data_IF_819686461178
#
_entry.id   IF_819686461178
#
_cell.length_a   1.000
_cell.length_b   1.000
_cell.length_c   1.000
_cell.angle_alpha   90.00
_cell.angle_beta   90.00
_cell.angle_gamma   90.00
#
_symmetry.space_group_name_H-M   'P 1'
#
loop_
_entity.id
_entity.type
_entity.pdbx_description
1 polymer ?
#
# COMPACT_ATOMS: atom_id res chain seq x y z
N UNK A 1 -11.31 6.83 4.83
CA UNK A 1 -11.45 5.54 4.74
C UNK A 1 -10.92 5.67 3.69
N UNK A 2 -8.95 5.26 3.28
CA UNK A 2 -8.13 5.47 2.24
C UNK A 2 -7.91 4.11 1.69
N UNK A 3 -8.24 4.00 0.44
CA UNK A 3 -8.18 2.44 -0.18
C UNK A 3 -6.43 2.14 -0.79
N UNK A 4 -5.65 1.42 -0.02
CA UNK A 4 -4.68 1.02 -0.92
C UNK A 4 -4.50 0.83 -2.49
N UNK A 5 -5.58 0.52 -3.08
CA UNK A 5 -5.61 0.44 -4.50
C UNK A 5 -6.24 1.38 -5.12
N UNK A 6 -6.10 1.56 -6.63
CA UNK A 6 -6.16 2.43 -7.63
C UNK A 6 -8.05 1.84 -8.12
N UNK A 7 -8.36 0.85 -7.75
CA UNK A 7 -9.78 0.53 -7.83
C UNK A 7 -10.55 0.47 -6.71
N UNK A 8 -11.43 1.16 -6.55
CA UNK A 8 -12.43 1.55 -5.42
C UNK A 8 -13.39 -0.01 -5.55
N UNK A 9 -13.84 -0.52 -4.65
CA UNK A 9 -14.57 -1.65 -4.04
C UNK A 9 -16.26 -1.36 -4.98
N UNK A 10 -16.90 -1.41 -5.82
CA UNK A 10 -17.97 -1.32 -6.61
C UNK A 10 -19.51 -1.28 -5.37
N UNK A 11 -19.91 -0.24 -5.48
CA UNK A 11 -21.51 -0.23 -4.81
C UNK A 11 -22.49 -1.03 -5.00
N UNK A 12 -22.57 -1.33 -6.61
CA UNK A 12 -23.91 -1.96 -6.94
C UNK A 12 -23.47 -3.23 -7.59
N UNK A 13 -21.94 -3.83 -7.35
CA UNK A 13 -21.92 -5.10 -8.33
C UNK A 13 -20.70 -5.57 -7.19
N UNK A 14 -20.60 -6.60 -6.82
CA UNK A 14 -20.27 -7.55 -6.12
C UNK A 14 -18.80 -8.24 -6.69
N UNK A 15 -19.00 -8.55 -7.98
CA UNK A 15 -18.28 -9.27 -8.55
C UNK A 15 -17.43 -8.59 -9.63
N UNK A 16 -16.05 -9.10 -9.78
CA UNK A 16 -15.23 -8.18 -10.88
C UNK A 16 -14.63 -9.25 -11.67
N UNK A 17 -15.09 -10.42 -11.73
CA UNK A 17 -14.85 -10.92 -12.86
C UNK A 17 -15.72 -11.31 -14.12
N UNK A 18 -15.22 -10.94 -14.76
CA UNK A 18 -15.56 -11.00 -16.40
C UNK A 18 -16.58 -11.84 -16.77
N UNK A 19 -16.67 -13.39 -16.30
CA UNK A 19 -17.37 -14.25 -16.68
C UNK A 19 -18.59 -14.55 -16.11
N UNK A 20 -18.52 -13.84 -14.57
CA UNK A 20 -19.63 -13.70 -13.79
C UNK A 20 -20.63 -13.72 -14.37
N UNK A 21 -21.67 -14.57 -13.92
CA UNK A 21 -23.13 -15.12 -14.36
C UNK A 21 -24.04 -14.90 -13.13
N UNK A 22 -22.92 -15.22 -11.84
CA UNK A 22 -24.56 -14.70 -10.51
C UNK A 22 -24.60 -13.53 -10.88
N UNK A 23 -26.22 -13.09 -10.26
CA UNK A 23 -26.73 -12.20 -9.62
C UNK A 23 -26.32 -12.11 -7.92
N UNK A 24 -25.85 -10.44 -7.87
CA UNK A 24 -25.42 -9.93 -6.53
C UNK A 24 -26.47 -9.88 -5.63
N UNK A 25 -27.22 -10.45 -5.41
CA UNK A 25 -28.34 -11.16 -4.87
C UNK A 25 -27.95 -12.26 -3.73
N UNK A 26 -27.51 -13.25 -4.57
CA UNK A 26 -28.17 -14.39 -4.74
C UNK A 26 -26.69 -15.31 -4.35
N UNK A 27 -25.22 -14.98 -4.15
CA UNK A 27 -24.46 -15.13 -3.93
C UNK A 27 -23.46 -14.63 -3.27
N UNK A 28 -22.50 -15.43 -1.95
CA UNK A 28 -21.69 -14.77 -0.84
C UNK A 28 -20.35 -14.75 -2.11
N UNK A 29 -19.54 -14.38 -1.00
CA UNK A 29 -18.58 -13.34 -1.66
C UNK A 29 -17.79 -12.57 -0.47
N UNK A 30 -16.54 -11.52 -1.40
CA UNK A 30 -16.14 -10.63 -0.46
C UNK A 30 -15.02 -10.29 -1.39
N UNK A 31 -14.99 -8.48 -0.33
CA UNK A 31 -13.71 -7.93 -1.46
C UNK A 31 -12.14 -8.22 -0.83
N UNK A 32 -11.65 -8.15 -1.95
CA UNK A 32 -10.17 -8.73 -1.17
C UNK A 32 -9.03 -8.02 -1.11
N UNK A 33 -7.85 -7.76 -0.07
CA UNK A 33 -7.09 -6.91 -0.03
C UNK A 33 -6.55 -5.75 -1.44
N UNK A 34 -7.09 -6.32 -2.71
CA UNK A 34 -6.93 -5.69 -3.80
C UNK A 34 -7.40 -4.64 -4.31
N UNK A 35 -8.79 -4.56 -3.13
CA UNK A 35 -9.93 -4.35 -3.48
C UNK A 35 -10.93 -4.73 -4.61
N UNK A 36 -10.66 -5.79 -5.14
CA UNK A 36 -11.55 -6.41 -6.09
C UNK A 36 -12.50 -7.76 -5.41
N UNK A 37 -13.89 -7.68 -5.70
CA UNK A 37 -14.90 -8.19 -5.09
C UNK A 37 -14.89 -9.52 -5.89
N UNK A 38 -15.44 -10.91 -5.44
CA UNK A 38 -15.63 -12.01 -6.07
C UNK A 38 -16.63 -12.34 -5.05
N UNK A 39 -17.73 -13.36 -6.38
CA UNK A 39 -18.56 -14.37 -5.28
C UNK A 39 -17.40 -15.69 -5.03
N UNK A 40 -17.77 -16.50 -3.56
CA UNK A 40 -16.43 -17.63 -3.13
C UNK A 40 -16.75 -18.76 -4.61
N UNK A 41 -17.52 -18.57 -5.45
CA UNK A 41 -17.58 -19.71 -7.03
C UNK A 41 -16.57 -19.20 -7.76
N UNK A 42 -16.84 -17.73 -7.93
CA UNK A 42 -15.99 -17.21 -9.18
C UNK A 42 -14.64 -17.06 -8.45
N UNK A 43 -14.24 -16.95 -7.15
CA UNK A 43 -12.82 -16.58 -6.59
C UNK A 43 -12.38 -18.23 -7.20
N UNK A 44 -13.09 -18.83 -7.10
CA UNK A 44 -12.12 -20.26 -7.16
C UNK A 44 -12.08 -20.65 -8.93
N UNK A 45 -13.14 -20.50 -9.33
CA UNK A 45 -12.85 -20.35 -11.03
C UNK A 45 -11.81 -19.56 -11.50
N UNK A 46 -10.91 -18.41 -10.67
CA UNK A 46 -9.65 -17.93 -10.73
C UNK A 46 -8.63 -18.66 -9.96
N UNK A 47 -8.70 -19.57 -9.37
CA UNK A 47 -7.74 -20.42 -8.87
C UNK A 47 -7.22 -19.78 -7.65
N UNK A 48 -8.12 -19.23 -7.56
CA UNK A 48 -7.91 -18.03 -5.91
C UNK A 48 -6.96 -17.25 -5.61
N UNK A 49 -7.30 -16.30 -6.94
CA UNK A 49 -6.14 -15.78 -7.44
C UNK A 49 -6.63 -14.01 -8.14
N UNK A 50 -6.41 -13.46 -7.47
CA UNK A 50 -7.00 -12.28 -8.42
C UNK A 50 -5.50 -12.31 -9.39
N UNK A 51 -6.56 -11.84 -10.64
CA UNK A 51 -5.45 -11.87 -12.03
C UNK A 51 -4.46 -10.35 -11.89
N UNK A 52 -5.30 -9.73 -11.58
CA UNK A 52 -4.52 -8.19 -11.38
C UNK A 52 -3.67 -7.87 -10.81
N UNK A 53 -2.40 -7.34 -10.76
CA UNK A 53 -1.55 -7.61 -9.94
C UNK A 53 -1.59 -5.74 -9.18
N UNK A 54 -2.69 -5.55 -8.87
CA UNK A 54 -2.52 -3.48 -8.64
C UNK A 54 -1.95 -3.85 -6.95
N UNK A 55 -1.68 -4.77 -6.33
CA UNK A 55 -0.87 -4.79 -4.86
C UNK A 55 0.22 -4.47 -4.96
N UNK A 56 0.82 -5.27 -5.64
CA UNK A 56 2.33 -5.35 -6.51
C UNK A 56 2.64 -3.51 -6.63
N UNK A 57 1.89 -3.24 -7.30
CA UNK A 57 2.54 -1.81 -8.03
C UNK A 57 2.35 -0.80 -7.24
N UNK A 58 1.00 -0.66 -6.17
CA UNK A 58 0.75 0.42 -5.32
C UNK A 58 1.79 0.03 -4.36
N UNK A 59 2.22 -0.99 -3.34
CA UNK A 59 3.52 -0.93 -2.83
C UNK A 59 4.41 -0.66 -3.36
N UNK A 60 4.72 -1.15 -4.61
CA UNK A 60 6.13 -0.60 -5.37
C UNK A 60 5.67 1.35 -5.27
N UNK A 61 4.97 1.79 -5.34
CA UNK A 61 4.75 3.07 -5.56
C UNK A 61 5.34 3.75 -4.91
N UNK A 62 4.38 3.25 -3.45
CA UNK A 62 4.85 3.54 -1.99
C UNK A 62 6.46 3.31 -1.84
N UNK A 63 6.87 2.14 -1.92
CA UNK A 63 8.17 2.01 -1.88
C UNK A 63 8.83 3.14 -2.31
N UNK A 64 8.73 3.23 -3.47
CA UNK A 64 9.34 4.64 -4.40
C UNK A 64 9.55 6.32 -3.65
N UNK A 65 8.48 6.38 -3.15
CA UNK A 65 7.70 7.66 -2.90
C UNK A 65 8.72 7.73 -1.35
N UNK A 66 8.33 6.78 -0.70
CA UNK A 66 9.51 6.25 0.83
C UNK A 66 10.68 6.34 0.23
N UNK A 67 11.86 6.21 -0.55
CA UNK A 67 12.78 5.81 -0.82
C UNK A 67 13.24 7.53 -1.31
N UNK A 68 12.15 7.86 -1.86
CA UNK A 68 12.53 9.09 -2.47
C UNK A 68 12.53 9.76 -1.20
N UNK A 69 11.48 10.07 -0.40
CA UNK A 69 11.58 11.12 0.71
C UNK A 69 12.96 10.67 1.44
N UNK A 70 13.46 9.73 1.87
CA UNK A 70 14.48 8.87 2.75
C UNK A 70 15.67 9.82 1.95
N UNK A 71 15.87 9.53 0.48
CA UNK A 71 16.78 10.36 -0.59
C UNK A 71 17.09 12.06 -0.78
N UNK A 72 15.64 12.93 0.02
CA UNK A 72 15.37 13.84 -0.23
C UNK A 72 16.99 14.36 0.84
N UNK A 73 17.32 15.33 0.19
CA UNK A 73 18.36 16.48 1.22
C UNK A 73 17.56 17.45 1.79
N UNK A 74 17.38 16.87 3.36
CA UNK A 74 16.57 18.42 4.12
C UNK A 74 17.61 19.70 3.58
N UNK A 75 17.33 20.17 2.53
CA UNK A 75 17.70 21.68 2.47
C UNK A 75 17.77 22.52 3.82
N UNK A 76 18.47 22.76 4.42
CA UNK A 76 18.57 23.61 5.87
C UNK A 76 18.50 24.80 5.86
N UNK A 77 18.62 25.33 4.29
CA UNK A 77 18.45 26.92 4.29
C UNK A 77 16.55 27.54 4.23
N UNK A 78 16.01 27.22 5.15
CA UNK A 78 14.98 28.39 5.15
C UNK A 78 13.83 27.86 6.14
N UNK A 79 13.68 27.53 6.91
CA UNK A 79 12.64 28.28 8.37
C UNK A 79 11.95 29.41 7.64
N UNK A 80 10.88 28.78 7.04
CA UNK A 80 10.19 30.11 6.37
C UNK A 80 9.20 29.41 7.57
N UNK A 81 8.44 29.75 8.76
CA UNK A 81 7.41 29.35 9.62
C UNK A 81 6.12 29.91 9.09
N UNK A 82 5.78 29.54 8.66
CA UNK A 82 4.05 29.78 8.48
C UNK A 82 3.39 28.45 7.88
N UNK A 83 2.35 28.03 8.84
CA UNK A 83 1.17 27.21 8.92
C UNK A 83 1.51 25.73 8.97
N UNK A 84 1.80 25.15 10.00
CA UNK A 84 0.51 24.09 10.28
C UNK A 84 -0.41 24.56 12.00
N UNK A 85 -1.41 24.90 11.86
CA UNK A 85 -2.21 24.94 13.09
C UNK A 85 -2.30 23.96 12.93
N UNK A 86 -2.21 23.69 14.82
CA UNK A 86 -2.98 22.30 15.74
C UNK A 86 -2.29 20.92 15.65
N UNK A 87 -0.90 20.82 15.81
CA UNK A 87 -0.79 20.04 16.26
C UNK A 87 -0.19 19.43 18.01
N UNK A 88 -0.81 19.74 18.71
CA UNK A 88 -0.81 19.69 20.54
C UNK A 88 0.78 19.19 20.70
N UNK A 89 0.93 19.77 21.69
CA UNK A 89 2.36 19.84 22.16
C UNK A 89 2.84 18.20 22.42
N UNK A 90 3.69 17.76 21.58
CA UNK A 90 4.65 16.69 22.50
C UNK A 90 6.10 17.64 22.68
N UNK A 91 6.69 17.69 23.57
CA UNK A 91 7.34 18.06 24.34
C UNK A 91 8.69 17.49 23.91
N UNK A 92 9.62 17.71 22.57
CA UNK A 92 10.61 16.47 22.37
C UNK A 92 11.71 16.78 22.98
N UNK A 93 12.55 15.80 23.89
CA UNK A 93 13.55 16.64 24.31
C UNK A 93 15.09 16.29 23.28
N UNK A 94 14.98 17.03 23.17
CA UNK A 94 16.39 16.98 22.27
C UNK A 94 17.61 16.55 22.86
N UNK A 95 17.59 15.04 22.69
CA UNK A 95 19.17 14.40 22.59
C UNK A 95 19.53 14.23 21.21
N UNK A 96 20.07 14.92 20.74
CA UNK A 96 20.57 14.82 19.09
C UNK A 96 21.06 13.43 19.08
N UNK A 97 20.80 12.42 18.93
CA UNK A 97 21.32 11.42 18.69
C UNK A 97 21.63 11.15 17.14
N UNK A 98 22.73 11.00 17.01
CA UNK A 98 23.32 10.92 15.43
C UNK A 98 22.98 9.29 15.06
N UNK A 99 21.88 9.42 14.44
CA UNK A 99 21.62 7.80 13.26
C UNK A 99 22.47 7.21 13.09
N UNK A 100 23.65 6.52 12.91
CA UNK A 100 24.53 5.81 12.37
C UNK A 100 23.66 5.19 11.29
N UNK A 101 23.50 5.23 9.76
CA UNK A 101 22.71 4.39 9.16
C UNK A 101 23.26 3.36 9.02
N UNK A 102 22.44 2.01 9.82
CA UNK A 102 23.11 1.12 10.30
C UNK A 102 23.34 0.16 8.98
N UNK A 103 24.35 -0.09 8.45
CA UNK A 103 23.97 -1.04 6.89
C UNK A 103 23.18 -2.46 6.89
N UNK A 104 23.64 -3.13 8.33
CA UNK A 104 22.19 -4.13 8.70
C UNK A 104 20.71 -3.87 8.09
N UNK A 105 20.33 -2.81 8.53
CA UNK A 105 18.96 -2.83 7.96
C UNK A 105 18.90 -2.00 6.43
N UNK A 106 19.61 -1.53 5.76
CA UNK A 106 19.47 -1.50 4.23
C UNK A 106 19.98 -2.93 3.91
N UNK A 107 20.54 -3.89 3.98
CA UNK A 107 21.41 -5.08 3.96
C UNK A 107 19.63 -6.02 4.16
N UNK A 108 19.40 -6.08 5.12
CA UNK A 108 17.57 -6.49 5.81
C UNK A 108 16.72 -6.35 4.37
N UNK A 109 16.28 -4.77 4.43
CA UNK A 109 15.82 -4.35 3.06
C UNK A 109 15.64 -4.82 1.94
N UNK A 110 17.14 -5.00 1.19
CA UNK A 110 17.32 -5.62 0.36
C UNK A 110 16.92 -7.24 0.14
N UNK A 111 17.06 -8.07 1.26
CA UNK A 111 17.03 -9.18 1.26
C UNK A 111 15.68 -9.83 1.12
N UNK A 112 14.37 -8.60 2.14
CA UNK A 112 13.23 -8.62 1.88
C UNK A 112 12.99 -8.22 0.67
N UNK A 113 13.29 -7.37 0.24
CA UNK A 113 12.75 -7.28 -1.33
C UNK A 113 12.94 -8.25 -2.39
N UNK A 114 14.14 -9.03 -2.27
CA UNK A 114 14.14 -10.13 -3.36
C UNK A 114 13.89 -11.17 -2.62
N UNK A 115 13.51 -11.62 -1.42
CA UNK A 115 12.70 -12.30 -0.82
C UNK A 115 10.80 -12.44 -1.94
N UNK A 116 10.34 -11.09 -1.77
CA UNK A 116 8.92 -10.78 -2.81
C UNK A 116 8.93 -10.92 -3.94
N UNK A 117 9.61 -12.59 -4.34
CA UNK A 117 9.30 -13.28 -5.88
C UNK A 117 7.51 -13.13 -5.89
N UNK A 118 7.07 -12.18 -5.39
CA UNK A 118 5.56 -12.28 -5.98
C UNK A 118 4.77 -11.96 -7.20
N UNK A 119 5.94 -11.77 -7.58
CA UNK A 119 4.82 -11.25 -9.36
C UNK A 119 5.95 -11.57 -10.47
N UNK A 120 6.12 -13.10 -10.87
CA UNK A 120 6.64 -13.93 -11.94
C UNK A 120 5.19 -13.98 -12.75
#
# INVERSE_FOLDING_TARGET
MGWNSSHSPKSDKLCDWSKCTLSSEEASGSVLLCSHGYHTECFNQVNQRCPYKYLCNGIKDNCKIFQNMLNMKFDDDKDNGDDLEDQASLEDNDDNVIVFADEDINRKLEEALNSFKLCQ
#
